data_IF_517898673189
#
_entry.id   IF_517898673189
#
_cell.length_a   1.000
_cell.length_b   1.000
_cell.length_c   1.000
_cell.angle_alpha   90.00
_cell.angle_beta   90.00
_cell.angle_gamma   90.00
#
_symmetry.space_group_name_H-M   'P 1'
#
loop_
_entity.id
_entity.type
_entity.pdbx_description
1 polymer ?
#
# COMPACT_ATOMS: atom_id res chain seq x y z
N UNK A 1 -19.07 13.16 1.22
CA UNK A 1 -18.79 12.39 0.41
C UNK A 1 -16.72 11.90 1.11
N UNK A 2 -16.96 10.84 1.68
CA UNK A 2 -15.38 10.97 1.84
C UNK A 2 -14.65 9.95 0.92
N UNK A 3 -14.61 10.25 0.10
CA UNK A 3 -13.53 9.07 -0.75
C UNK A 3 -12.65 8.46 -0.45
N UNK A 4 -12.04 7.65 -0.72
CA UNK A 4 -10.81 6.96 -0.36
C UNK A 4 -9.97 7.51 -1.20
N UNK A 5 -8.11 7.98 -0.50
CA UNK A 5 -7.76 8.65 -1.01
C UNK A 5 -6.68 7.52 -1.17
N UNK A 6 -5.47 7.11 -2.07
CA UNK A 6 -4.12 6.47 -2.06
C UNK A 6 -3.29 7.56 -1.56
N UNK A 7 -2.64 6.79 -0.29
CA UNK A 7 -1.65 7.35 0.52
C UNK A 7 -0.44 7.38 -0.54
N UNK A 8 -0.65 6.19 -1.71
CA UNK A 8 0.77 6.53 -2.60
C UNK A 8 1.15 6.90 -3.54
N UNK A 9 -0.33 7.27 -4.48
CA UNK A 9 -0.52 8.24 -5.49
C UNK A 9 -1.49 9.57 -5.75
N UNK A 10 -2.06 9.41 -4.10
CA UNK A 10 -2.46 10.99 -3.76
C UNK A 10 -4.20 11.29 -4.61
N UNK A 11 -4.13 9.85 -5.38
CA UNK A 11 -5.75 10.06 -6.51
C UNK A 11 -6.70 9.43 -5.55
N UNK A 12 -7.84 9.65 -5.63
CA UNK A 12 -9.51 8.91 -5.47
C UNK A 12 -9.22 7.63 -5.59
N UNK A 13 -9.28 6.77 -5.08
CA UNK A 13 -9.78 4.88 -5.15
C UNK A 13 -11.19 5.00 -5.26
N UNK A 14 -11.27 4.91 -6.87
CA UNK A 14 -12.47 4.39 -7.50
C UNK A 14 -13.15 2.78 -8.11
N UNK A 15 -11.85 2.36 -7.22
CA UNK A 15 -11.25 0.68 -7.37
C UNK A 15 -12.24 0.20 -6.96
N UNK A 16 -12.93 -1.20 -6.81
CA UNK A 16 -13.26 -1.88 -5.91
C UNK A 16 -12.56 -2.73 -4.83
N UNK A 17 -11.35 -2.30 -5.04
CA UNK A 17 -10.74 -3.35 -3.97
C UNK A 17 -9.56 -2.31 -4.22
N UNK A 18 -9.30 -1.99 -2.28
CA UNK A 18 -8.63 -1.07 -2.07
C UNK A 18 -7.75 -1.63 -0.66
N UNK A 19 -6.30 -1.54 -0.56
CA UNK A 19 -5.72 -2.11 0.63
C UNK A 19 -5.76 -0.94 1.63
N UNK A 20 -6.08 -1.24 2.96
CA UNK A 20 -6.00 -0.32 4.38
C UNK A 20 -4.76 -0.84 4.92
N UNK A 21 -3.47 -0.31 4.52
CA UNK A 21 -2.49 -0.27 5.43
C UNK A 21 -2.36 0.73 6.55
N UNK A 22 -2.41 0.27 8.03
CA UNK A 22 -2.03 0.81 9.07
C UNK A 22 -3.46 1.78 9.15
N UNK A 23 -3.13 3.17 8.49
CA UNK A 23 -4.34 4.15 8.54
C UNK A 23 -4.55 4.79 7.53
N UNK A 24 -3.76 4.50 6.42
CA UNK A 24 -3.89 4.43 4.54
C UNK A 24 -4.66 3.94 4.27
N UNK A 25 -4.75 4.72 2.91
CA UNK A 25 -5.59 3.34 1.88
C UNK A 25 -4.93 3.82 1.04
N UNK A 26 -4.68 2.42 0.24
CA UNK A 26 -3.70 2.48 -1.12
C UNK A 26 -4.62 1.73 -1.84
N UNK A 27 -4.19 1.51 -3.31
CA UNK A 27 -4.65 1.01 -4.25
C UNK A 27 -3.83 -0.87 -4.50
N UNK A 28 -4.52 -1.44 -4.95
CA UNK A 28 -3.40 -2.77 -4.79
C UNK A 28 -2.02 -2.75 -5.92
N UNK A 29 -2.75 -2.16 -6.94
CA UNK A 29 -1.68 -1.52 -7.53
C UNK A 29 -0.62 -0.74 -7.55
N UNK A 30 -0.98 0.17 -6.09
CA UNK A 30 0.13 0.81 -5.57
C UNK A 30 0.77 0.34 -4.31
N UNK A 31 0.23 -0.82 -3.98
CA UNK A 31 0.66 -1.54 -2.60
C UNK A 31 1.79 -2.06 -3.13
N UNK A 32 3.28 -1.57 -3.40
CA UNK A 32 4.33 -2.02 -3.65
C UNK A 32 5.51 -2.38 -2.59
N UNK A 33 6.27 -3.51 -2.62
CA UNK A 33 7.49 -3.06 -1.91
C UNK A 33 8.68 -2.59 -2.35
N UNK A 34 8.95 -1.44 -1.89
CA UNK A 34 10.05 -0.32 -2.34
C UNK A 34 11.47 -0.67 -2.23
N UNK A 35 11.62 -2.09 -1.80
CA UNK A 35 13.07 -3.18 -2.35
C UNK A 35 12.85 -4.02 -3.26
N UNK A 36 12.26 -4.57 -3.68
CA UNK A 36 12.06 -5.47 -4.18
C UNK A 36 10.75 -5.49 -5.35
N UNK A 37 9.62 -4.57 -5.46
CA UNK A 37 8.59 -4.10 -6.34
C UNK A 37 8.29 -4.90 -6.21
N UNK A 38 7.54 -5.82 -5.58
CA UNK A 38 6.71 -6.66 -5.44
C UNK A 38 5.44 -6.32 -5.07
N UNK A 39 4.16 -6.84 -5.69
CA UNK A 39 2.55 -6.55 -5.28
C UNK A 39 2.49 -7.12 -3.67
N UNK A 40 1.83 -6.23 -2.84
CA UNK A 40 1.72 -6.87 -1.44
C UNK A 40 0.25 -6.68 -0.93
N UNK A 41 -0.25 -7.45 -2.20
CA UNK A 41 -2.02 -7.93 -1.30
C UNK A 41 -2.37 -8.36 -0.33
N UNK A 42 -1.78 -9.03 0.46
CA UNK A 42 -1.97 -9.66 1.57
C UNK A 42 -1.07 -9.80 2.73
N UNK A 43 0.32 -9.30 2.76
CA UNK A 43 0.98 -8.99 3.70
C UNK A 43 2.32 -7.82 3.66
N UNK A 44 1.90 -6.40 3.79
CA UNK A 44 2.64 -5.11 3.76
C UNK A 44 3.14 -4.79 5.10
N UNK A 45 3.85 -4.39 5.01
CA UNK A 45 4.73 -3.61 5.95
C UNK A 45 4.88 -1.92 5.96
N UNK A 46 4.56 -0.83 6.56
CA UNK A 46 4.55 0.29 6.28
C UNK A 46 6.17 0.82 7.17
N UNK A 47 6.90 1.22 6.98
CA UNK A 47 8.14 1.91 7.42
C UNK A 47 8.69 3.20 6.81
N UNK A 48 8.66 4.28 7.59
CA UNK A 48 9.22 5.58 6.82
C UNK A 48 8.60 5.93 5.84
N UNK A 49 7.03 5.62 5.71
CA UNK A 49 6.23 6.35 4.36
C UNK A 49 6.32 5.07 3.47
N UNK A 50 7.50 3.98 3.92
CA UNK A 50 7.90 3.11 1.99
C UNK A 50 7.05 2.02 2.73
N UNK A 51 6.39 1.12 1.64
CA UNK A 51 6.05 -0.25 2.06
C UNK A 51 6.69 -1.43 1.60
N UNK A 52 7.16 -2.06 2.78
CA UNK A 52 8.03 -3.20 2.15
C UNK A 52 7.17 -4.50 2.08
N UNK A 53 7.69 -5.52 1.56
CA UNK A 53 7.43 -7.24 1.69
C UNK A 53 7.58 -7.85 3.03
N UNK A 54 7.24 -8.87 3.57
CA UNK A 54 7.80 -9.79 5.01
C UNK A 54 8.99 -9.76 4.89
N UNK A 55 9.96 -10.40 3.58
CA UNK A 55 10.47 -10.90 3.40
C UNK A 55 11.63 -9.44 3.66
N UNK A 56 11.82 -8.56 3.17
CA UNK A 56 12.38 -7.46 3.38
C UNK A 56 12.16 -6.82 4.64
N UNK A 57 11.33 -6.68 5.43
CA UNK A 57 10.90 -6.06 6.32
C UNK A 57 11.33 -7.01 7.88
N UNK A 58 11.86 -8.15 7.50
CA UNK A 58 12.21 -9.16 8.48
C UNK A 58 13.80 -9.11 8.49
N UNK A 59 14.36 -8.87 8.40
CA UNK A 59 15.59 -8.82 7.64
C UNK A 59 16.39 -7.23 8.57
#
# INVERSE_FOLDING_TARGET
>A
MQGAVCAGCHRLISDRFLLRVSDGLWHEECVRCAACGDALANSCFLRDHKLYCKRDYAE
#
